data_IF_269457121657
#
_entry.id   IF_269457121657
#
_cell.length_a   1.000
_cell.length_b   1.000
_cell.length_c   1.000
_cell.angle_alpha   90.00
_cell.angle_beta   90.00
_cell.angle_gamma   90.00
#
_symmetry.space_group_name_H-M   'P 1'
#
loop_
_entity.id
_entity.type
_entity.pdbx_description
1 polymer ?
#
# COMPACT_ATOMS: atom_id res chain seq x y z
N UNK A 1 19.17 -29.34 -7.75
CA UNK A 1 17.81 -28.48 -8.41
C UNK A 1 17.06 -27.69 -6.95
N UNK A 2 17.58 -27.39 -6.60
CA UNK A 2 17.13 -26.95 -5.03
C UNK A 2 16.36 -25.52 -5.24
N UNK A 3 17.59 -24.70 -5.79
CA UNK A 3 17.60 -23.07 -5.37
C UNK A 3 16.48 -22.26 -6.72
N UNK A 4 15.60 -22.98 -7.04
CA UNK A 4 14.13 -22.28 -7.62
C UNK A 4 13.14 -22.57 -6.37
N UNK A 5 13.31 -23.79 -6.09
CA UNK A 5 12.15 -23.83 -4.96
C UNK A 5 12.19 -23.29 -4.01
N UNK A 6 13.27 -23.14 -3.36
CA UNK A 6 13.75 -22.46 -2.16
C UNK A 6 13.47 -21.13 -2.04
N UNK A 7 14.03 -19.94 -3.50
CA UNK A 7 13.45 -18.71 -4.02
C UNK A 7 11.91 -18.62 -3.57
N UNK A 8 11.03 -19.84 -4.57
CA UNK A 8 9.28 -19.53 -4.72
C UNK A 8 8.93 -19.47 -3.07
N UNK A 9 9.27 -20.66 -2.25
CA UNK A 9 8.99 -20.57 -1.00
C UNK A 9 9.55 -19.31 -0.01
N UNK A 10 10.42 -18.68 -0.10
CA UNK A 10 10.92 -17.22 0.29
C UNK A 10 9.73 -16.40 -0.24
N UNK A 11 9.63 -16.16 -1.27
CA UNK A 11 8.64 -15.37 -1.64
C UNK A 11 7.56 -15.66 -1.62
N UNK A 12 6.83 -16.69 -1.45
CA UNK A 12 5.68 -17.54 -0.70
C UNK A 12 5.52 -16.41 0.64
N UNK A 13 6.25 -17.19 1.48
CA UNK A 13 6.31 -16.70 3.19
C UNK A 13 6.58 -15.03 2.97
N UNK A 14 7.22 -14.92 2.72
CA UNK A 14 7.35 -13.08 3.12
C UNK A 14 6.04 -12.23 2.13
N UNK A 15 5.66 -12.74 1.17
CA UNK A 15 4.21 -12.29 0.09
C UNK A 15 3.25 -12.60 1.43
N UNK A 16 2.97 -13.37 1.83
CA UNK A 16 1.76 -13.79 2.65
C UNK A 16 1.86 -12.91 3.53
N UNK A 17 3.25 -12.47 4.84
CA UNK A 17 3.59 -11.68 5.70
C UNK A 17 2.85 -10.25 5.33
N UNK A 18 3.67 -9.79 4.04
CA UNK A 18 3.50 -8.28 4.18
C UNK A 18 1.52 -8.15 3.41
N UNK A 19 1.44 -9.28 2.92
CA UNK A 19 -0.42 -9.13 2.76
C UNK A 19 -1.54 -9.37 4.09
N UNK A 20 -0.98 -9.53 4.87
CA UNK A 20 -1.53 -9.83 6.38
C UNK A 20 -1.27 -8.53 7.47
N UNK A 21 -0.21 -8.26 7.01
CA UNK A 21 0.45 -7.06 7.92
C UNK A 21 -0.28 -5.77 7.38
N UNK A 22 0.37 -5.42 6.15
CA UNK A 22 0.16 -4.12 5.12
C UNK A 22 -1.09 -4.25 4.49
N UNK A 23 -1.88 -3.77 4.99
CA UNK A 23 -3.55 -3.13 4.71
C UNK A 23 -4.06 -2.28 4.92
N UNK A 24 -4.76 -0.82 4.26
CA UNK A 24 -5.12 0.44 4.43
C UNK A 24 -5.94 0.22 6.01
N UNK A 25 -6.02 1.17 6.79
CA UNK A 25 -6.86 1.30 7.71
C UNK A 25 -8.69 1.46 7.51
N UNK A 26 -8.77 2.06 6.53
CA UNK A 26 -9.92 1.82 5.70
C UNK A 26 -10.29 1.18 4.69
N UNK A 27 -9.79 0.07 4.40
CA UNK A 27 -10.09 -1.11 4.42
C UNK A 27 -10.70 -2.26 5.16
N UNK A 28 -9.98 -1.95 6.54
CA UNK A 28 -10.01 -2.83 8.18
C UNK A 28 -9.91 -4.43 7.91
N UNK A 29 -9.15 -5.25 6.65
CA UNK A 29 -9.17 -6.50 6.41
C UNK A 29 -8.26 -6.42 5.20
N UNK A 30 -6.79 -7.31 5.31
CA UNK A 30 -5.86 -8.32 4.69
C UNK A 30 -6.62 -7.92 2.74
N UNK A 31 -5.47 -7.72 1.90
CA UNK A 31 -6.36 -7.66 1.26
C UNK A 31 -6.46 -9.07 0.15
N UNK A 32 -7.55 -8.80 -0.49
CA UNK A 32 -8.18 -10.48 -1.00
C UNK A 32 -7.02 -10.71 -2.00
N UNK A 33 -6.87 -12.00 -2.95
CA UNK A 33 -6.06 -12.31 -4.13
C UNK A 33 -6.30 -11.81 -5.45
N UNK A 34 -7.96 -11.40 -5.43
CA UNK A 34 -8.59 -10.72 -6.40
C UNK A 34 -8.40 -8.97 -6.28
N UNK A 35 -8.43 -8.80 -4.86
CA UNK A 35 -7.80 -7.43 -5.44
C UNK A 35 -6.29 -6.29 -5.39
N UNK A 36 -5.62 -7.83 -5.09
CA UNK A 36 -3.97 -7.77 -5.63
C UNK A 36 -3.82 -8.09 -6.91
N UNK A 37 -4.56 -8.93 -7.80
CA UNK A 37 -4.89 -9.37 -8.78
C UNK A 37 -4.78 -8.43 -9.87
N UNK A 38 -6.35 -7.48 -9.11
CA UNK A 38 -6.90 -6.25 -10.14
C UNK A 38 -5.43 -5.15 -9.83
N UNK A 39 -4.57 -4.46 -8.94
CA UNK A 39 -4.20 -3.89 -8.86
C UNK A 39 -2.79 -4.37 -9.12
N UNK A 40 -2.33 -5.71 -9.69
CA UNK A 40 -1.02 -5.53 -10.34
C UNK A 40 -1.50 -6.00 -11.77
N UNK A 41 -2.50 -6.18 -12.04
CA UNK A 41 -2.66 -6.50 -13.44
C UNK A 41 -2.32 -8.14 -13.67
N UNK A 42 -2.61 -8.95 -12.55
CA UNK A 42 -2.32 -10.44 -13.01
C UNK A 42 -3.79 -11.53 -12.76
N UNK A 43 -3.62 -12.29 -13.10
CA UNK A 43 -5.03 -13.50 -12.60
C UNK A 43 -4.48 -13.66 -11.24
N UNK A 44 -5.95 -13.99 -10.73
CA UNK A 44 -6.69 -14.52 -9.54
C UNK A 44 -5.23 -16.07 -9.22
N UNK A 45 -5.50 -17.20 -10.23
CA UNK A 45 -4.75 -17.96 -9.91
C UNK A 45 -3.43 -18.11 -9.94
N UNK A 46 -2.63 -16.77 -10.37
CA UNK A 46 -1.26 -16.42 -10.76
C UNK A 46 -0.79 -15.90 -9.22
N UNK A 47 -1.59 -14.91 -9.06
CA UNK A 47 -1.34 -14.51 -7.50
C UNK A 47 -1.43 -15.90 -6.28
N UNK A 48 -2.32 -16.68 -6.18
CA UNK A 48 -2.35 -18.06 -5.48
C UNK A 48 -1.06 -18.82 -5.84
N UNK A 49 -0.73 -18.90 -6.83
CA UNK A 49 0.85 -19.99 -7.53
C UNK A 49 1.78 -19.17 -6.49
N UNK A 50 1.67 -17.88 -6.79
CA UNK A 50 2.59 -17.37 -6.18
C UNK A 50 2.75 -17.12 -4.71
N UNK A 51 1.37 -16.67 -3.63
CA UNK A 51 1.29 -17.59 -2.01
C UNK A 51 1.58 -18.80 -1.68
N UNK A 52 1.37 -19.62 -2.43
CA UNK A 52 1.74 -20.68 -2.02
C UNK A 52 3.02 -21.24 -2.34
N UNK A 53 4.40 -20.88 -3.11
CA UNK A 53 4.95 -21.12 -3.30
C UNK A 53 5.37 -21.57 -4.76
N UNK A 54 4.70 -21.98 -5.63
CA UNK A 54 4.01 -22.81 -6.74
C UNK A 54 5.16 -22.44 -8.03
N UNK A 55 5.27 -21.11 -7.76
CA UNK A 55 6.24 -20.16 -8.70
C UNK A 55 6.65 -18.75 -8.55
N UNK A 56 7.91 -18.62 -9.22
CA UNK A 56 8.77 -16.85 -8.42
C UNK A 56 8.25 -16.34 -9.61
N UNK A 57 7.97 -14.78 -9.12
CA UNK A 57 7.26 -14.03 -10.03
C UNK A 57 7.99 -13.88 -11.12
N UNK A 58 7.68 -13.20 -11.97
CA UNK A 58 8.69 -12.28 -12.57
C UNK A 58 9.12 -10.95 -12.55
N UNK A 59 10.05 -10.34 -12.73
CA UNK A 59 10.67 -9.32 -12.26
C UNK A 59 9.82 -8.29 -12.20
N UNK A 60 9.58 -8.02 -13.12
CA UNK A 60 7.99 -6.85 -13.64
C UNK A 60 7.25 -6.75 -12.12
N UNK A 61 6.45 -7.96 -12.39
CA UNK A 61 5.44 -8.54 -11.51
C UNK A 61 5.93 -8.39 -9.64
N UNK A 62 7.00 -8.91 -9.37
CA UNK A 62 7.85 -8.21 -8.50
C UNK A 62 7.81 -7.31 -7.81
N UNK A 63 8.27 -6.39 -9.05
CA UNK A 63 8.32 -4.89 -8.60
C UNK A 63 7.00 -4.57 -8.02
N UNK A 64 5.95 -4.25 -9.27
CA UNK A 64 4.79 -4.07 -9.31
C UNK A 64 4.37 -4.75 -7.71
N UNK A 65 4.61 -6.02 -6.75
CA UNK A 65 3.74 -6.43 -5.85
C UNK A 65 4.19 -6.03 -4.57
N UNK A 66 5.73 -5.31 -4.85
CA UNK A 66 6.87 -4.53 -3.76
C UNK A 66 5.61 -2.98 -3.97
N UNK A 67 5.68 -2.33 -4.86
CA UNK A 67 4.73 -1.25 -4.85
C UNK A 67 3.63 -1.34 -3.91
N UNK A 68 2.92 -2.22 -4.19
CA UNK A 68 1.20 -2.23 -3.65
C UNK A 68 1.82 -2.05 -2.19
N UNK A 69 2.68 -2.95 -1.73
CA UNK A 69 2.98 -3.32 -0.45
C UNK A 69 4.20 -2.03 0.38
N UNK A 70 4.79 -1.11 -0.74
CA UNK A 70 5.19 -0.25 -0.09
C UNK A 70 7.29 -0.93 0.31
N UNK A 71 7.38 -2.18 0.26
CA UNK A 71 8.25 -2.38 0.26
C UNK A 71 9.32 -2.23 -1.08
N UNK A 72 10.78 -2.78 -0.98
CA UNK A 72 11.27 -2.63 -1.93
C UNK A 72 11.30 -4.85 -2.23
N UNK A 73 11.66 -4.90 -3.51
CA UNK A 73 11.64 -5.63 -4.48
C UNK A 73 12.64 -7.13 -3.45
N UNK A 74 13.88 -6.48 -3.56
CA UNK A 74 14.97 -7.48 -2.86
C UNK A 74 14.31 -7.95 -1.12
N UNK A 75 13.20 -7.89 -0.51
CA UNK A 75 12.44 -8.16 0.52
C UNK A 75 12.21 -9.64 0.44
N UNK A 76 11.69 -9.98 -0.73
CA UNK A 76 11.15 -10.72 -0.79
C UNK A 76 11.85 -12.16 -1.52
N UNK A 77 13.22 -11.79 -1.41
CA UNK A 77 14.28 -12.78 -1.80
C UNK A 77 15.47 -12.72 -0.93
N UNK A 78 15.82 -11.93 0.00
CA UNK A 78 16.66 -10.86 0.76
C UNK A 78 16.53 -12.06 2.35
N UNK A 79 17.72 -13.03 2.36
CA UNK A 79 17.69 -14.07 3.38
C UNK A 79 17.59 -13.10 4.38
N UNK A 80 17.28 -13.83 6.24
CA UNK A 80 16.23 -13.19 7.44
C UNK A 80 17.70 -12.88 7.80
N UNK A 81 18.76 -12.77 7.47
CA UNK A 81 19.95 -12.07 7.93
C UNK A 81 20.48 -10.27 7.25
N UNK A 82 19.72 -10.16 6.38
CA UNK A 82 19.51 -9.31 5.33
C UNK A 82 18.99 -7.89 6.50
N UNK A 83 19.74 -6.65 6.44
CA UNK A 83 19.57 -5.97 7.64
C UNK A 83 18.37 -4.59 6.91
N UNK A 84 18.11 -4.70 5.70
CA UNK A 84 16.75 -4.20 5.21
C UNK A 84 15.26 -5.47 5.96
N UNK A 85 15.77 -6.55 5.06
CA UNK A 85 14.55 -7.39 5.58
C UNK A 85 14.31 -7.72 7.09
N UNK A 86 14.94 -7.64 7.74
CA UNK A 86 14.95 -7.39 9.75
C UNK A 86 14.27 -6.10 10.04
N UNK A 87 14.79 -4.94 9.34
CA UNK A 87 13.39 -3.87 9.76
C UNK A 87 12.67 -3.21 9.19
N UNK A 88 11.94 -4.22 7.97
CA UNK A 88 10.86 -4.48 7.78
C UNK A 88 9.73 -5.03 8.67
N UNK A 89 10.59 -6.51 8.94
CA UNK A 89 10.07 -7.50 10.00
C UNK A 89 9.79 -6.44 11.21
N UNK A 90 10.99 -5.89 11.69
CA UNK A 90 10.34 -5.24 12.84
C UNK A 90 9.69 -4.14 12.93
N UNK A 91 9.14 -3.26 11.67
CA UNK A 91 8.19 -2.55 11.32
C UNK A 91 6.86 -2.97 11.19
N UNK A 92 6.64 -4.34 10.50
CA UNK A 92 5.54 -5.45 10.53
C UNK A 92 5.01 -6.16 11.80
N UNK A 93 6.32 -6.07 13.05
CA UNK A 93 5.51 -6.46 13.62
C UNK A 93 4.95 -5.06 14.70
N UNK A 94 5.75 -4.18 14.29
CA UNK A 94 5.25 -2.98 15.44
C UNK A 94 3.54 -2.67 14.90
N UNK A 95 3.23 -2.65 13.70
CA UNK A 95 1.47 -2.71 13.45
C UNK A 95 0.97 -3.69 13.82
N UNK A 96 1.61 -4.95 13.32
CA UNK A 96 0.44 -5.72 14.07
C UNK A 96 0.44 -5.97 15.76
N UNK A 97 1.16 -5.33 16.35
CA UNK A 97 1.40 -6.05 17.71
C UNK A 97 -0.02 -4.02 18.26
N UNK A 98 0.06 -3.17 17.44
CA UNK A 98 -0.68 -1.94 17.35
C UNK A 98 -2.14 -2.30 17.46
N UNK A 99 -2.20 -3.53 16.04
CA UNK A 99 -3.55 -4.06 15.84
C UNK A 99 -3.91 -4.59 16.97
N UNK A 100 -3.53 -5.95 17.51
CA UNK A 100 -3.77 -6.90 17.86
C UNK A 100 -3.52 -6.07 19.73
N UNK A 101 -3.75 -4.55 19.92
CA UNK A 101 -4.58 -4.23 21.21
C UNK A 101 -5.68 -3.23 20.76
N UNK A 102 -6.47 -3.56 20.06
CA UNK A 102 -7.85 -3.37 19.56
C UNK A 102 -9.13 -1.91 20.43
N UNK A 103 -9.24 -1.41 19.62
CA UNK A 103 -9.90 -1.40 18.21
C UNK A 103 -9.70 -0.12 17.46
N UNK A 104 -9.41 -0.37 15.96
CA UNK A 104 -9.95 0.87 15.27
C UNK A 104 -11.60 0.64 14.80
N UNK A 105 -11.85 1.14 15.83
CA UNK A 105 -13.01 1.60 16.05
C UNK A 105 -13.82 2.67 16.81
N UNK A 106 -12.87 4.01 16.11
CA UNK A 106 -13.11 5.31 17.07
C UNK A 106 -12.52 6.23 16.04
N UNK A 107 -13.07 6.73 15.24
CA UNK A 107 -12.44 8.01 13.74
C UNK A 107 -14.05 8.27 13.26
N UNK A 108 -15.03 7.22 13.47
CA UNK A 108 -16.18 7.54 12.78
C UNK A 108 -17.42 7.37 13.95
N UNK A 109 -18.44 7.95 14.86
CA UNK A 109 -19.08 7.32 14.97
C UNK A 109 -19.29 8.94 16.40
N UNK A 110 -19.80 10.30 16.10
CA UNK A 110 -20.89 10.56 16.88
C UNK A 110 -21.54 11.67 15.76
N UNK A 111 -23.08 11.09 16.12
CA UNK A 111 -24.31 11.85 16.06
C UNK A 111 -24.41 12.09 14.53
N UNK A 112 -25.72 11.65 14.27
CA UNK A 112 -27.21 11.15 14.80
C UNK A 112 -28.09 10.82 13.55
N UNK A 113 -28.34 9.12 13.60
CA UNK A 113 -29.90 9.66 14.14
C UNK A 113 -30.98 9.56 13.12
N UNK A 114 -31.95 8.33 12.73
CA UNK A 114 -32.20 8.00 11.79
C UNK A 114 -33.43 9.27 11.23
N UNK A 115 -33.26 8.66 9.70
CA UNK A 115 -34.79 9.13 9.34
C UNK A 115 -35.00 8.76 8.08
N UNK A 116 -36.04 7.65 7.31
CA UNK A 116 -36.74 7.87 6.23
C UNK A 116 -36.40 9.23 5.11
N UNK A 117 -36.05 8.02 3.88
CA UNK A 117 -36.81 8.84 2.35
C UNK A 117 -35.97 9.81 1.61
N UNK A 118 -35.53 9.17 0.30
CA UNK A 118 -36.21 10.34 -0.88
C UNK A 118 -34.40 11.04 -0.89
N UNK A 119 -33.88 10.30 -2.12
CA UNK A 119 -34.12 11.22 -3.37
C UNK A 119 -32.65 12.76 -3.59
N UNK A 120 -32.04 12.41 -4.42
CA UNK A 120 -31.60 13.78 -5.33
C UNK A 120 -30.50 14.06 -5.17
N UNK A 121 -29.48 14.92 -5.78
CA UNK A 121 -28.36 15.29 -6.25
C UNK A 121 -27.82 16.36 -6.37
N UNK A 122 -26.32 15.39 -5.85
CA UNK A 122 -24.87 16.60 -5.96
C UNK A 122 -24.68 17.85 -5.51
N UNK A 123 -24.00 18.83 -5.29
CA UNK A 123 -22.24 18.59 -5.34
C UNK A 123 -21.86 19.34 -3.96
N UNK A 124 -20.32 19.14 -4.26
CA UNK A 124 -19.52 19.89 -3.47
C UNK A 124 -18.65 19.22 -2.02
N UNK A 125 -17.69 18.89 -2.31
CA UNK A 125 -16.48 17.73 -1.17
C UNK A 125 -15.80 19.51 -1.32
N UNK A 126 -15.88 20.14 -0.64
CA UNK A 126 -15.33 20.65 1.25
C UNK A 126 -15.43 20.05 1.85
N UNK A 127 -13.73 19.48 2.88
CA UNK A 127 -14.09 19.40 4.19
C UNK A 127 -12.86 18.50 4.47
N UNK A 128 -11.95 19.12 4.80
CA UNK A 128 -10.45 18.18 5.23
C UNK A 128 -9.53 17.01 4.60
N UNK A 129 -8.93 17.60 4.08
CA UNK A 129 -8.06 16.76 3.66
C UNK A 129 -7.34 15.92 4.93
N UNK A 130 -7.04 14.81 5.16
CA UNK A 130 -6.00 14.55 6.29
C UNK A 130 -4.49 15.55 6.74
N UNK A 131 -4.64 16.42 8.35
CA UNK A 131 -3.67 16.87 8.32
C UNK A 131 -2.43 16.26 8.64
N UNK A 132 -2.59 14.99 9.41
CA UNK A 132 -1.49 13.95 9.67
C UNK A 132 -0.94 13.26 9.14
N UNK A 133 -1.20 13.05 8.01
CA UNK A 133 -0.48 12.81 6.56
C UNK A 133 0.22 13.40 6.44
N UNK A 134 0.26 14.40 5.99
CA UNK A 134 0.59 16.46 5.57
C UNK A 134 2.02 16.29 6.52
N UNK A 135 1.39 16.44 8.00
CA UNK A 135 2.57 16.08 8.96
C UNK A 135 3.53 15.15 9.12
N UNK A 136 3.69 13.74 9.30
CA UNK A 136 4.30 13.06 8.78
C UNK A 136 5.30 12.92 8.00
N UNK A 137 4.78 13.71 5.82
CA UNK A 137 5.38 13.80 5.54
C UNK A 137 6.13 14.90 5.65
N UNK A 138 5.91 16.36 6.20
CA UNK A 138 6.79 17.38 6.63
C UNK A 138 7.89 17.07 7.54
N UNK A 139 7.33 16.09 8.74
CA UNK A 139 8.41 15.31 9.59
C UNK A 139 9.71 14.67 8.93
N UNK A 140 8.92 14.02 7.84
CA UNK A 140 10.09 13.03 7.33
C UNK A 140 11.07 14.01 6.49
N UNK A 141 10.48 14.87 5.87
CA UNK A 141 11.09 15.89 5.28
C UNK A 141 11.94 16.68 5.58
N UNK A 142 12.04 17.16 6.72
CA UNK A 142 12.55 18.02 7.70
C UNK A 142 14.12 17.73 8.07
N UNK A 143 14.07 16.24 8.70
CA UNK A 143 15.36 15.43 8.60
C UNK A 143 15.85 14.99 7.77
N UNK A 144 15.86 15.69 6.53
CA UNK A 144 17.24 15.46 5.09
C UNK A 144 17.49 16.50 4.97
N UNK A 145 19.18 15.79 4.33
CA UNK A 145 19.80 17.46 3.50
C UNK A 145 18.97 17.88 2.49
N UNK A 146 19.84 19.31 2.54
CA UNK A 146 18.81 20.44 1.69
C UNK A 146 18.63 20.01 0.59
N UNK A 147 19.54 18.89 -0.15
CA UNK A 147 19.78 18.33 -1.66
C UNK A 147 18.45 17.62 -1.60
N UNK A 148 18.37 16.56 -0.76
CA UNK A 148 16.95 15.78 -1.20
C UNK A 148 16.08 16.42 -0.63
N UNK A 149 15.90 17.11 0.06
CA UNK A 149 15.00 17.83 0.39
C UNK A 149 14.24 18.89 -1.33
N UNK A 150 15.43 19.15 -2.04
CA UNK A 150 14.75 19.81 -3.25
C UNK A 150 14.29 18.86 -4.15
N UNK A 151 15.08 17.48 -3.63
CA UNK A 151 14.37 16.74 -4.92
C UNK A 151 13.35 15.99 -4.79
N UNK A 152 12.99 16.14 -3.27
CA UNK A 152 11.26 16.09 -2.80
C UNK A 152 10.86 16.87 -3.40
N UNK A 153 11.03 18.31 -2.93
CA UNK A 153 9.96 19.08 -3.99
C UNK A 153 9.97 18.93 -5.57
N UNK A 154 10.55 18.83 -6.17
CA UNK A 154 10.87 18.55 -8.00
C UNK A 154 9.98 17.28 -7.78
N UNK A 155 9.75 16.32 -7.22
CA UNK A 155 9.00 15.11 -7.21
C UNK A 155 7.24 15.21 -6.64
N UNK A 156 7.19 16.11 -5.99
CA UNK A 156 5.61 17.03 -5.46
C UNK A 156 5.29 17.96 -6.97
N UNK A 157 6.18 18.53 -7.30
CA UNK A 157 5.88 19.44 -8.49
C UNK A 157 5.81 18.58 -9.67
N UNK A 158 5.99 17.13 -9.94
CA UNK A 158 6.12 16.61 -11.14
C UNK A 158 4.59 15.66 -11.17
N UNK A 159 4.75 15.10 -9.69
CA UNK A 159 3.06 14.50 -9.33
C UNK A 159 2.11 15.38 -9.32
N UNK A 160 2.11 16.73 -9.05
CA UNK A 160 1.16 18.07 -9.69
C UNK A 160 0.67 17.78 -10.11
N UNK A 161 1.62 18.06 -11.79
CA UNK A 161 1.58 18.32 -12.85
C UNK A 161 0.94 17.14 -13.51
N UNK A 162 1.20 16.06 -12.96
CA UNK A 162 0.48 14.50 -13.84
C UNK A 162 -0.97 14.44 -13.63
N UNK A 163 -1.37 14.84 -12.18
CA UNK A 163 -2.32 14.51 -11.50
C UNK A 163 -3.73 15.56 -12.01
N UNK A 164 -3.03 16.66 -12.79
CA UNK A 164 -3.63 17.72 -13.33
C UNK A 164 -3.89 17.41 -14.90
N UNK A 165 -2.67 16.62 -15.45
CA UNK A 165 -3.03 15.70 -16.70
C UNK A 165 -3.97 15.01 -17.12
N UNK A 166 -4.01 13.89 -16.41
CA UNK A 166 -5.18 13.23 -15.67
C UNK A 166 -6.52 13.27 -15.44
N UNK A 167 -6.55 14.83 -14.23
CA UNK A 167 -8.44 15.59 -14.58
C UNK A 167 -8.39 15.96 -15.93
N UNK A 168 -7.60 16.19 -16.69
CA UNK A 168 -7.72 17.04 -18.13
C UNK A 168 -8.30 15.96 -18.74
N UNK A 169 -8.53 14.31 -19.14
CA UNK A 169 -8.49 13.50 -19.93
C UNK A 169 -9.35 13.00 -18.99
N UNK A 170 -9.73 12.66 -17.85
CA UNK A 170 -11.34 12.21 -17.68
C UNK A 170 -12.46 13.57 -17.51
N UNK A 171 -12.00 14.54 -18.14
CA UNK A 171 -13.44 15.71 -18.36
C UNK A 171 -13.98 15.95 -20.46
N UNK A 172 -13.39 14.96 -20.57
CA UNK A 172 -13.50 15.29 -21.76
C UNK A 172 -14.93 14.08 -22.44
N UNK A 173 -16.05 15.33 -22.50
CA UNK A 173 -17.07 14.14 -23.00
C UNK A 173 -16.98 13.79 -24.42
N UNK A 174 -17.49 12.67 -25.16
CA UNK A 174 -17.76 12.14 -26.23
C UNK A 174 -18.96 12.93 -27.21
#
# INVERSE_FOLDING_TARGET
MSGRHDAAECFARRFQRVQEVIYPADLGRPYTEREIAEAVGMSVSQISNLRNGRSVPRADRAVALATLFGVRVEYFFSPDEDPYARDVERHLRAIEQERRGEPIGQLNRAAGGSTLLVGGPTPANAGLLDDDQVRQIAEGVAVLPHDMRETVCTLVDQLRRVARQHKSREGQPR
#
